data_IF_095451044284
#
_entry.id   IF_095451044284
#
_cell.length_a   1.000
_cell.length_b   1.000
_cell.length_c   1.000
_cell.angle_alpha   90.00
_cell.angle_beta   90.00
_cell.angle_gamma   90.00
#
_symmetry.space_group_name_H-M   'P 1'
#
loop_
_entity.id
_entity.type
_entity.pdbx_description
1 polymer ?
#
# COMPACT_ATOMS: atom_id res chain seq x y z
N UNK A 1 6.86 -16.07 -8.28
CA UNK A 1 6.37 -14.99 -9.38
C UNK A 1 7.10 -14.12 -9.37
N UNK A 2 8.37 -13.78 -8.55
CA UNK A 2 8.99 -12.66 -9.45
C UNK A 2 10.40 -12.61 -9.41
N UNK A 3 11.16 -12.13 -10.22
CA UNK A 3 12.75 -12.31 -10.54
C UNK A 3 13.48 -12.11 -9.10
N UNK A 4 14.77 -12.79 -9.31
CA UNK A 4 15.58 -12.93 -8.15
C UNK A 4 16.21 -11.74 -7.79
N UNK A 5 16.41 -10.67 -8.58
CA UNK A 5 17.07 -9.90 -8.76
C UNK A 5 15.89 -8.55 -8.39
N UNK A 6 15.18 -8.90 -8.12
CA UNK A 6 13.66 -7.78 -7.70
C UNK A 6 14.32 -6.70 -6.55
N UNK A 7 13.94 -5.31 -6.42
CA UNK A 7 13.68 -4.54 -5.83
C UNK A 7 12.34 -4.00 -5.08
N UNK A 8 11.91 -4.25 -3.83
CA UNK A 8 10.84 -4.35 -3.59
C UNK A 8 10.42 -2.85 -2.81
N UNK A 9 9.36 -2.26 -2.89
CA UNK A 9 9.16 -0.93 -1.88
C UNK A 9 7.95 -1.63 -1.52
N UNK A 10 7.48 -1.69 0.28
CA UNK A 10 6.60 -1.74 1.08
C UNK A 10 5.82 -0.11 1.79
N UNK A 11 5.03 0.07 1.74
CA UNK A 11 4.60 1.14 2.28
C UNK A 11 4.03 0.71 3.99
N UNK A 12 3.72 1.72 4.71
CA UNK A 12 3.20 1.43 5.97
C UNK A 12 1.81 0.78 5.65
N UNK A 13 1.80 0.05 6.79
CA UNK A 13 0.10 -0.52 6.75
C UNK A 13 0.81 -2.18 7.13
N UNK A 14 -0.52 -2.94 7.30
CA UNK A 14 -0.07 -4.23 7.43
C UNK A 14 0.88 -5.07 6.45
N UNK A 15 0.77 -4.42 5.14
CA UNK A 15 1.39 -4.73 4.00
C UNK A 15 3.01 -4.63 4.72
N UNK A 16 3.20 -3.55 5.14
CA UNK A 16 4.79 -3.70 5.33
C UNK A 16 5.41 -4.69 6.50
N UNK A 17 4.28 -4.86 7.56
CA UNK A 17 4.47 -5.51 8.17
C UNK A 17 4.48 -7.14 8.09
N UNK A 18 3.82 -7.65 6.83
CA UNK A 18 3.68 -8.86 6.29
C UNK A 18 4.94 -8.84 5.08
N UNK A 19 5.54 -7.75 4.74
CA UNK A 19 6.78 -7.43 3.77
C UNK A 19 8.02 -7.51 4.91
N UNK A 20 8.15 -7.02 5.94
CA UNK A 20 8.75 -7.80 7.34
C UNK A 20 9.19 -8.85 7.46
N UNK A 21 8.06 -9.75 7.62
CA UNK A 21 7.67 -11.09 8.10
C UNK A 21 8.48 -11.89 6.98
N UNK A 22 7.75 -12.08 5.88
CA UNK A 22 7.37 -13.25 4.94
C UNK A 22 8.87 -13.11 3.89
N UNK A 23 8.97 -12.36 3.16
CA UNK A 23 10.12 -12.31 1.98
C UNK A 23 11.32 -12.82 2.50
N UNK A 24 12.02 -13.38 1.75
CA UNK A 24 13.39 -13.85 1.47
C UNK A 24 14.08 -13.20 0.81
N UNK A 25 15.23 -12.71 1.17
CA UNK A 25 16.37 -11.66 0.17
C UNK A 25 17.92 -11.98 0.09
N UNK A 26 18.03 -12.76 -0.76
CA UNK A 26 20.11 -13.40 -0.81
C UNK A 26 20.16 -12.30 -0.80
N UNK A 27 20.63 -10.87 -1.74
CA UNK A 27 21.09 -9.83 -1.92
C UNK A 27 20.34 -8.65 -1.04
N UNK A 28 21.73 -8.11 -0.24
CA UNK A 28 21.41 -6.98 0.40
C UNK A 28 20.48 -5.68 -0.54
N UNK A 29 20.06 -4.49 0.23
CA UNK A 29 19.19 -3.62 -0.69
C UNK A 29 18.51 -3.92 -1.45
N UNK A 30 17.56 -4.96 -1.99
CA UNK A 30 16.66 -5.29 -2.59
C UNK A 30 15.33 -4.76 -1.55
N UNK A 31 15.14 -4.94 -0.21
CA UNK A 31 13.90 -4.19 0.23
C UNK A 31 14.19 -2.78 1.08
N UNK A 32 12.77 -1.90 0.15
CA UNK A 32 12.84 -0.46 0.95
C UNK A 32 11.48 -0.34 1.84
N UNK A 33 11.28 0.19 2.77
CA UNK A 33 10.70 0.23 4.10
C UNK A 33 10.82 1.82 4.25
N UNK A 34 9.48 2.13 4.72
CA UNK A 34 9.38 3.49 5.22
C UNK A 34 10.47 3.61 6.97
N UNK A 35 11.14 2.62 7.59
CA UNK A 35 11.85 2.30 8.64
C UNK A 35 11.30 2.96 9.68
N UNK A 36 11.69 3.87 10.66
CA UNK A 36 11.08 3.56 11.87
C UNK A 36 10.01 5.16 12.03
N UNK A 37 9.94 5.80 11.18
CA UNK A 37 9.00 7.02 10.99
C UNK A 37 7.60 6.50 10.70
N UNK A 38 7.81 5.88 9.69
CA UNK A 38 6.98 5.04 9.48
C UNK A 38 6.00 5.80 8.28
N UNK A 39 6.08 6.87 7.58
CA UNK A 39 5.52 7.88 7.24
C UNK A 39 4.32 6.97 5.88
N UNK A 40 3.14 7.26 5.55
CA UNK A 40 2.25 6.84 4.58
C UNK A 40 2.93 7.24 3.44
N UNK A 41 2.76 6.73 2.15
CA UNK A 41 2.60 7.35 1.14
C UNK A 41 4.57 7.03 0.70
N UNK A 42 4.92 6.79 1.03
CA UNK A 42 6.43 6.38 1.15
C UNK A 42 6.61 5.31 -0.34
N UNK A 43 5.81 4.46 -0.32
CA UNK A 43 6.49 3.08 -1.28
C UNK A 43 6.50 3.23 -2.01
N UNK A 44 5.11 3.90 -3.17
CA UNK A 44 5.08 4.63 -4.51
C UNK A 44 6.14 5.84 -5.35
N UNK A 45 6.54 6.76 -4.08
CA UNK A 45 7.71 7.36 -4.71
C UNK A 45 9.03 6.65 -4.29
N UNK A 46 9.26 5.93 -3.79
CA UNK A 46 10.55 5.32 -3.57
C UNK A 46 10.62 3.98 -4.70
N UNK A 47 10.35 3.69 -5.20
CA UNK A 47 10.15 2.51 -6.15
C UNK A 47 10.22 3.43 -7.69
N UNK A 48 10.00 4.49 -7.63
CA UNK A 48 10.56 5.44 -9.13
C UNK A 48 11.56 5.60 -8.40
N UNK A 49 12.67 6.10 -7.62
CA UNK A 49 13.59 6.42 -7.31
C UNK A 49 14.55 4.87 -7.13
N UNK A 50 13.95 4.10 -6.89
CA UNK A 50 14.69 3.04 -7.03
C UNK A 50 15.18 2.43 -8.45
N UNK A 51 13.56 2.35 -9.51
CA UNK A 51 14.06 2.37 -10.86
C UNK A 51 15.11 3.68 -11.15
N UNK A 52 15.17 4.65 -11.29
CA UNK A 52 15.95 5.38 -11.84
C UNK A 52 17.37 5.10 -11.33
N UNK A 53 18.04 4.63 -10.21
CA UNK A 53 19.42 4.60 -9.92
C UNK A 53 19.15 3.05 -10.16
N UNK A 54 18.43 2.17 -10.53
CA UNK A 54 18.39 0.64 -11.10
C UNK A 54 17.70 0.53 -12.40
N UNK A 55 17.85 0.97 -13.42
CA UNK A 55 16.95 1.34 -14.72
C UNK A 55 16.87 -0.82 -15.18
N UNK A 56 17.80 -1.32 -14.86
CA UNK A 56 17.80 -2.25 -15.92
C UNK A 56 17.18 -3.98 -14.66
N UNK A 57 17.03 -3.20 -13.77
CA UNK A 57 16.66 -3.78 -12.39
C UNK A 57 15.18 -4.19 -12.54
N UNK A 58 13.98 -4.92 -12.33
CA UNK A 58 12.62 -5.24 -11.70
C UNK A 58 12.52 -4.29 -10.69
N UNK A 59 11.53 -3.53 -10.62
CA UNK A 59 11.26 -2.34 -9.20
C UNK A 59 9.79 -3.17 -8.94
N UNK A 60 9.49 -3.53 -7.51
CA UNK A 60 7.53 -3.95 -7.16
C UNK A 60 7.80 -2.73 -6.07
N UNK A 61 5.90 -2.44 -6.19
CA UNK A 61 5.91 -1.61 -4.73
C UNK A 61 4.44 -2.30 -4.60
N UNK A 62 4.51 -2.02 -3.32
CA UNK A 62 3.11 -2.99 -2.22
C UNK A 62 2.92 -2.01 -1.52
N UNK A 63 2.03 -1.14 -1.46
CA UNK A 63 1.05 -0.46 -0.42
C UNK A 63 -0.51 -1.19 -0.44
N UNK A 64 -1.30 -0.10 0.72
CA UNK A 64 -2.79 -0.29 0.40
C UNK A 64 -3.03 0.91 0.12
N UNK A 65 -4.68 0.77 -0.03
CA UNK A 65 -5.32 1.41 -0.72
C UNK A 65 -5.10 2.91 -0.37
N UNK A 66 -4.83 3.06 0.95
CA UNK A 66 -5.24 4.31 2.00
C UNK A 66 -3.62 5.23 2.02
N UNK A 67 -2.18 4.04 2.29
CA UNK A 67 -1.09 4.42 2.13
C UNK A 67 -0.89 4.81 0.57
N UNK A 68 -1.11 4.62 -0.10
CA UNK A 68 -1.24 4.76 -1.99
C UNK A 68 -1.78 6.21 -2.20
N UNK A 69 -3.03 6.05 -1.88
CA UNK A 69 -3.73 7.33 -2.34
C UNK A 69 -3.46 8.98 -1.50
N UNK A 70 -1.98 8.64 -0.83
CA UNK A 70 -1.27 9.76 -0.67
C UNK A 70 -0.56 10.82 -1.87
N UNK A 71 -0.15 9.77 -2.46
CA UNK A 71 0.57 9.73 -3.36
C UNK A 71 0.29 9.43 -4.92
N UNK A 72 -0.53 8.86 -5.23
CA UNK A 72 -1.31 8.90 -6.52
C UNK A 72 -1.24 9.53 -7.72
N UNK A 73 -1.50 10.87 -7.05
CA UNK A 73 -0.60 11.76 -7.87
C UNK A 73 0.17 11.91 -8.71
N UNK A 74 1.56 11.19 -8.34
CA UNK A 74 2.56 10.99 -8.66
C UNK A 74 2.32 9.55 -10.32
N UNK A 75 1.04 9.06 -10.33
CA UNK A 75 0.91 8.20 -11.52
C UNK A 75 0.90 9.23 -12.71
N UNK A 76 0.56 10.41 -12.83
CA UNK A 76 0.94 11.94 -13.63
C UNK A 76 2.09 11.85 -14.34
N UNK A 77 3.33 11.25 -13.65
CA UNK A 77 4.51 11.60 -13.68
C UNK A 77 5.30 10.49 -14.03
N UNK A 78 4.21 9.38 -13.78
CA UNK A 78 4.83 7.68 -14.77
C UNK A 78 4.53 7.90 -16.36
N UNK A 79 3.33 8.25 -16.17
CA UNK A 79 2.84 8.74 -17.47
C UNK A 79 3.45 9.64 -18.64
N UNK A 80 4.46 10.08 -18.02
CA UNK A 80 5.65 10.47 -18.78
C UNK A 80 6.89 9.90 -19.69
N UNK A 81 7.18 9.66 -20.75
CA UNK A 81 7.57 9.31 -21.57
C UNK A 81 9.35 8.93 -20.98
N UNK A 82 9.67 9.96 -20.24
CA UNK A 82 11.47 9.76 -19.98
C UNK A 82 11.26 8.95 -18.60
N UNK A 83 10.12 8.87 -18.49
CA UNK A 83 10.55 8.25 -16.65
C UNK A 83 10.45 6.45 -16.83
N UNK A 84 11.16 5.50 -16.07
CA UNK A 84 11.16 4.01 -16.42
C UNK A 84 10.21 3.31 -15.87
N UNK A 85 9.92 2.33 -16.68
CA UNK A 85 8.58 1.54 -16.48
C UNK A 85 8.97 0.47 -14.85
N UNK A 86 7.77 1.11 -14.04
CA UNK A 86 7.40 0.20 -12.66
C UNK A 86 6.36 -0.55 -12.26
N UNK A 87 6.50 -1.69 -11.47
CA UNK A 87 4.81 -2.14 -11.21
C UNK A 87 4.85 -1.60 -9.71
N UNK A 88 3.16 -1.11 -9.81
CA UNK A 88 2.61 -0.89 -8.35
C UNK A 88 1.63 -1.91 -8.20
N UNK A 89 1.70 -2.59 -7.10
CA UNK A 89 0.94 -3.42 -6.26
C UNK A 89 -0.27 -2.97 -5.14
N UNK A 90 -1.16 -2.43 -4.93
CA UNK A 90 -2.49 -2.10 -4.40
C UNK A 90 -3.21 -3.00 -3.89
N UNK A 91 -3.14 -2.52 -2.38
CA UNK A 91 -4.26 -3.83 -1.95
C UNK A 91 -5.21 -3.25 -1.46
N UNK A 92 -6.23 -3.29 -1.93
CA UNK A 92 -8.17 -2.36 -1.83
C UNK A 92 -8.79 -3.41 -0.75
N UNK A 93 -8.28 -2.73 0.66
CA UNK A 93 -9.29 -3.18 1.01
C UNK A 93 -10.61 -2.20 1.60
N UNK A 94 -10.25 -0.92 0.97
CA UNK A 94 -11.73 0.07 1.14
C UNK A 94 -11.46 0.46 2.67
N UNK A 95 -10.62 0.45 3.24
CA UNK A 95 -10.40 1.24 4.70
C UNK A 95 -9.08 1.59 4.93
N UNK A 96 -8.79 1.99 6.20
CA UNK A 96 -7.30 2.27 6.76
C UNK A 96 -6.85 1.28 7.85
N UNK A 97 -7.17 -0.16 7.18
CA UNK A 97 -6.68 -1.71 8.00
C UNK A 97 -6.06 -1.29 9.34
N UNK A 98 -4.70 -0.53 9.08
CA UNK A 98 -4.05 -0.72 10.55
C UNK A 98 -4.88 0.37 11.55
N UNK A 99 -5.44 1.28 11.24
CA UNK A 99 -6.07 2.38 12.09
C UNK A 99 -7.15 1.35 12.70
N UNK A 100 -7.85 1.08 11.49
CA UNK A 100 -9.50 0.54 12.01
C UNK A 100 -8.65 -0.60 13.02
N UNK A 101 -8.25 -1.11 13.31
CA UNK A 101 -7.97 -2.24 14.06
C UNK A 101 -7.04 -1.98 15.53
N UNK A 102 -6.56 -0.56 15.29
CA UNK A 102 -6.32 0.19 16.80
C UNK A 102 -7.37 0.95 17.33
N UNK A 103 -8.01 1.22 16.74
CA UNK A 103 -9.78 1.52 17.03
C UNK A 103 -10.53 0.51 17.81
N UNK A 104 -10.77 -0.96 17.01
CA UNK A 104 -11.06 -1.83 17.41
C UNK A 104 -10.54 -2.46 19.01
N UNK A 105 -9.11 -1.95 18.88
CA UNK A 105 -8.26 -2.63 19.97
C UNK A 105 -8.56 -1.81 21.36
N UNK A 106 -8.26 -0.46 21.22
CA UNK A 106 -8.40 0.86 22.30
C UNK A 106 -9.70 1.71 22.33
N UNK A 107 -10.79 1.68 21.34
CA UNK A 107 -11.57 2.62 21.28
C UNK A 107 -12.57 2.17 21.06
N UNK A 108 -12.80 0.96 21.19
CA UNK A 108 -14.79 0.08 21.63
C UNK A 108 -15.51 0.22 20.14
N UNK A 109 -14.47 0.23 19.46
CA UNK A 109 -14.89 0.29 17.74
C UNK A 109 -15.46 1.55 17.35
N UNK A 110 -14.85 2.64 18.19
CA UNK A 110 -15.69 3.79 17.69
C UNK A 110 -14.79 4.27 16.32
N UNK A 111 -15.13 3.96 14.88
CA UNK A 111 -14.52 4.22 13.92
C UNK A 111 -14.80 5.73 13.13
N UNK A 112 -13.54 6.68 13.32
CA UNK A 112 -13.75 7.71 12.89
C UNK A 112 -12.32 8.12 11.22
N UNK A 113 -13.15 8.41 10.61
CA UNK A 113 -12.05 8.16 9.21
C UNK A 113 -11.25 7.38 8.67
N UNK A 114 -11.87 5.74 9.28
CA UNK A 114 -11.12 4.64 8.85
C UNK A 114 -11.75 3.81 7.46
N UNK A 115 -12.64 4.58 7.25
CA UNK A 115 -12.99 4.21 5.59
C UNK A 115 -13.06 4.69 4.45
N UNK A 116 -12.45 4.23 3.05
CA UNK A 116 -12.70 4.76 2.05
C UNK A 116 -13.50 4.90 1.22
N UNK A 117 -13.74 5.60 0.55
CA UNK A 117 -14.87 5.56 -0.83
C UNK A 117 -14.39 4.27 -1.90
N UNK A 118 -15.46 3.49 -1.63
CA UNK A 118 -16.11 2.21 -2.58
C UNK A 118 -15.69 2.46 -3.95
N UNK A 119 -16.18 3.95 -4.45
CA UNK A 119 -16.28 3.40 -5.91
C UNK A 119 -15.26 3.78 -6.45
N UNK A 120 -14.19 4.73 -5.85
CA UNK A 120 -12.47 4.87 -6.48
C UNK A 120 -11.92 3.82 -6.96
N UNK A 121 -11.55 3.42 -7.94
CA UNK A 121 -10.56 2.18 -8.36
C UNK A 121 -9.17 2.96 -8.86
N UNK A 122 -8.23 2.20 -8.46
CA UNK A 122 -7.06 2.69 -8.89
C UNK A 122 -5.81 2.03 -10.15
N UNK A 123 -6.98 1.32 -10.76
CA UNK A 123 -6.00 0.75 -11.80
C UNK A 123 -7.23 1.64 -12.77
N UNK A 124 -8.15 2.04 -12.49
CA UNK A 124 -8.80 2.77 -13.50
C UNK A 124 -8.38 4.25 -13.61
N UNK A 125 -8.07 5.02 -12.44
CA UNK A 125 -7.02 6.63 -12.22
C UNK A 125 -5.77 6.05 -13.33
N UNK A 126 -4.83 4.91 -13.30
CA UNK A 126 -3.91 4.87 -14.38
C UNK A 126 -4.37 4.84 -15.70
N UNK A 127 -5.27 3.96 -15.70
CA UNK A 127 -5.50 4.19 -17.74
C UNK A 127 -5.71 5.19 -17.57
N UNK A 128 -6.56 6.27 -16.99
CA UNK A 128 -6.88 7.66 -17.01
C UNK A 128 -5.80 8.43 -17.45
N UNK A 129 -4.63 8.06 -16.71
CA UNK A 129 -3.54 8.69 -17.30
C UNK A 129 -2.44 7.75 -17.74
N UNK A 130 -2.73 7.01 -18.92
CA UNK A 130 -2.36 6.69 -19.96
C UNK A 130 -1.57 5.31 -19.62
N UNK A 131 -1.72 4.80 -18.55
CA UNK A 131 -1.03 3.59 -18.14
C UNK A 131 -1.74 2.38 -18.47
N UNK A 132 -1.24 1.00 -17.82
CA UNK A 132 -1.40 -0.09 -17.55
C UNK A 132 -2.44 -0.01 -15.99
N UNK A 133 -3.43 -0.57 -15.81
CA UNK A 133 -4.03 -0.83 -14.75
C UNK A 133 -4.89 -1.88 -14.83
N UNK A 134 -4.62 -2.73 -14.22
CA UNK A 134 -5.10 -4.20 -13.90
C UNK A 134 -6.08 -4.24 -12.66
N UNK A 135 -7.34 -5.10 -12.50
CA UNK A 135 -8.01 -5.27 -10.63
C UNK A 135 -7.89 -6.61 -11.24
N UNK A 136 -7.69 -7.15 -9.66
CA UNK A 136 -7.47 -8.77 -9.60
C UNK A 136 -8.45 -9.21 -8.21
N UNK A 137 -8.75 -10.55 -8.30
CA UNK A 137 -9.45 -10.90 -7.17
C UNK A 137 -8.97 -11.95 -6.15
N UNK A 138 -8.17 -12.77 -7.12
CA UNK A 138 -7.69 -14.03 -6.61
C UNK A 138 -6.04 -14.30 -6.25
N UNK A 139 -5.48 -14.94 -5.94
CA UNK A 139 -4.48 -15.39 -5.46
C UNK A 139 -3.76 -15.62 -6.95
N UNK A 140 -4.20 -16.18 -7.71
CA UNK A 140 -3.83 -16.79 -8.88
C UNK A 140 -4.08 -16.03 -9.88
N UNK A 141 -4.53 -14.93 -10.18
CA UNK A 141 -5.02 -13.82 -11.01
C UNK A 141 -3.71 -12.24 -10.47
N UNK A 142 -3.50 -12.21 -8.93
CA UNK A 142 -2.47 -11.41 -8.69
C UNK A 142 -1.21 -12.16 -8.87
N UNK A 143 -0.93 -13.11 -8.98
CA UNK A 143 0.57 -13.72 -9.12
C UNK A 143 0.75 -13.65 -10.54
N UNK A 144 -0.02 -14.20 -11.65
CA UNK A 144 0.11 -13.98 -12.96
C UNK A 144 0.20 -12.46 -13.68
N UNK A 145 -0.64 -11.76 -13.10
CA UNK A 145 -0.41 -9.80 -12.83
C UNK A 145 1.14 -9.71 -13.07
N UNK A 146 1.73 -9.48 -11.27
CA UNK A 146 2.90 -9.30 -11.01
C UNK A 146 4.02 -10.05 -11.64
N UNK A 147 3.68 -11.06 -12.38
CA UNK A 147 4.74 -12.13 -13.44
C UNK A 147 4.70 -10.80 -14.41
N UNK A 148 3.69 -10.89 -15.46
CA UNK A 148 3.21 -10.07 -16.52
C UNK A 148 3.94 -8.43 -15.83
N UNK A 149 3.82 -8.19 -15.39
CA UNK A 149 4.34 -6.58 -15.00
C UNK A 149 6.08 -6.49 -14.99
N UNK A 150 6.29 -7.10 -14.15
CA UNK A 150 8.18 -7.50 -14.91
C UNK A 150 8.44 -7.71 -16.47
N UNK A 151 7.59 -8.41 -16.76
CA UNK A 151 7.68 -8.61 -18.42
C UNK A 151 7.38 -7.09 -18.75
N UNK A 152 6.35 -6.88 -18.84
CA UNK A 152 5.91 -5.68 -19.16
C UNK A 152 6.94 -3.92 -18.86
N UNK A 153 7.72 -4.00 -17.50
CA UNK A 153 8.77 -3.82 -17.09
C UNK A 153 9.86 -3.33 -18.34
N UNK A 154 10.56 -4.55 -19.16
CA UNK A 154 11.32 -4.75 -19.81
C UNK A 154 11.03 -3.95 -21.54
N UNK A 155 9.31 -3.74 -21.38
CA UNK A 155 8.92 -3.49 -22.72
C UNK A 155 8.65 -2.20 -22.72
N UNK A 156 8.87 -1.16 -21.23
CA UNK A 156 8.80 0.02 -20.92
C UNK A 156 7.60 0.42 -20.97
N UNK A 157 6.88 -0.59 -20.27
CA UNK A 157 5.20 -0.32 -19.63
C UNK A 157 5.05 -0.60 -18.67
N UNK A 158 5.27 0.69 -17.52
CA UNK A 158 4.40 0.94 -15.80
C UNK A 158 3.08 0.20 -16.01
N UNK A 159 3.01 -0.84 -14.58
CA UNK A 159 1.79 -1.67 -14.76
C UNK A 159 1.07 -1.63 -12.92
N UNK A 160 -0.11 -0.87 -12.87
CA UNK A 160 -1.00 -0.70 -11.16
C UNK A 160 -1.92 -1.89 -11.39
N UNK A 161 -1.33 -2.74 -10.70
CA UNK A 161 -2.46 -4.29 -9.92
C UNK A 161 -3.22 -3.52 -8.88
N UNK A 162 -4.45 -3.34 -8.97
CA UNK A 162 -4.94 -2.69 -8.03
C UNK A 162 -5.76 -4.86 -7.62
N UNK A 163 -5.37 -5.44 -6.08
CA UNK A 163 -5.75 -6.37 -5.56
C UNK A 163 -7.61 -6.09 -5.11
N UNK A 164 -8.54 -6.52 -4.96
CA UNK A 164 -9.47 -6.82 -4.38
C UNK A 164 -9.57 -7.29 -3.29
N UNK A 165 -9.89 -6.50 -1.89
CA UNK A 165 -9.98 -7.42 -0.88
C UNK A 165 -11.33 -7.16 -0.15
N UNK A 166 -11.57 -7.91 0.71
CA UNK A 166 -12.38 -7.96 1.86
C UNK A 166 -12.26 -7.10 3.10
N UNK A 167 -13.49 -6.42 3.73
CA UNK A 167 -12.37 -5.26 5.00
C UNK A 167 -12.46 -6.19 6.24
N UNK A 168 -11.98 -7.39 6.25
CA UNK A 168 -11.14 -8.31 7.17
C UNK A 168 -10.13 -7.47 7.75
N UNK A 169 -10.05 -7.65 9.11
CA UNK A 169 -8.37 -6.75 9.87
C UNK A 169 -7.85 -7.82 9.80
N UNK A 170 -7.86 -9.43 9.74
CA UNK A 170 -6.68 -10.19 10.00
C UNK A 170 -6.16 -10.66 11.37
N UNK A 171 -5.83 -11.62 11.41
CA UNK A 171 -4.70 -11.79 12.61
C UNK A 171 -3.71 -11.15 12.81
N UNK A 172 -3.28 -10.70 13.98
CA UNK A 172 -2.09 -9.76 13.95
C UNK A 172 -1.11 -11.01 13.76
N UNK A 173 -0.22 -10.80 13.03
CA UNK A 173 1.63 -11.56 13.06
C UNK A 173 2.31 -11.28 14.28
N UNK A 174 1.93 -9.89 15.24
CA UNK A 174 2.95 -10.05 16.47
C UNK A 174 1.53 -10.24 17.61
N UNK A 175 1.45 -11.01 18.25
CA UNK A 175 0.67 -10.77 19.23
C UNK A 175 0.85 -9.93 20.62
N UNK A 176 2.07 -9.50 20.75
CA UNK A 176 2.71 -8.46 21.27
C UNK A 176 2.12 -6.82 21.22
N UNK A 177 2.15 -6.84 20.18
CA UNK A 177 1.51 -5.44 19.17
C UNK A 177 -0.01 -5.10 19.50
N UNK A 178 -0.43 -6.44 20.18
CA UNK A 178 -2.23 -6.28 20.05
C UNK A 178 -2.15 -6.30 22.24
N UNK A 179 -1.34 -5.65 22.40
CA UNK A 179 -1.73 -5.48 24.29
C UNK A 179 -2.18 -3.99 24.10
N UNK A 180 -3.10 -3.80 24.86
CA UNK A 180 -4.13 -2.84 25.38
C UNK A 180 -2.78 -2.11 25.53
N UNK A 181 -2.83 -0.76 25.72
CA UNK A 181 -1.80 -0.14 26.34
C UNK A 181 -1.90 0.32 27.82
N UNK A 182 -1.12 -0.09 28.70
CA UNK A 182 -1.58 0.68 29.88
C UNK A 182 -2.52 2.08 29.92
N UNK A 183 -3.22 1.88 30.97
CA UNK A 183 -4.43 3.00 30.62
C UNK A 183 -3.43 4.52 31.20
N UNK A 184 -2.83 5.33 30.62
CA UNK A 184 -2.55 6.32 30.58
C UNK A 184 -3.82 7.42 30.72
N UNK A 185 -3.94 8.09 32.09
CA UNK A 185 -4.91 9.30 32.13
C UNK A 185 -4.91 10.18 31.16
N UNK A 186 -5.85 9.94 29.90
CA UNK A 186 -6.33 10.86 28.96
C UNK A 186 -7.37 11.76 29.12
N UNK A 187 -7.58 11.96 27.96
CA UNK A 187 -9.02 13.23 27.55
C UNK A 187 -10.20 11.95 28.46
N UNK A 188 -11.45 12.44 28.85
CA UNK A 188 -12.69 11.76 28.84
C UNK A 188 -13.05 11.71 27.40
N UNK A 189 -14.19 10.71 26.85
CA UNK A 189 -14.62 10.52 25.92
C UNK A 189 -15.41 11.67 25.78
N UNK A 190 -16.70 12.63 27.18
CA UNK A 190 -17.17 13.59 26.79
C UNK A 190 -16.29 14.53 26.46
N UNK A 191 -15.07 14.84 27.12
CA UNK A 191 -14.27 16.22 26.95
C UNK A 191 -13.81 16.43 25.43
N UNK A 192 -13.52 14.88 24.63
CA UNK A 192 -13.16 15.02 23.11
C UNK A 192 -14.35 16.14 22.34
N UNK A 193 -13.21 16.34 21.53
CA UNK A 193 -13.50 17.69 21.01
C UNK A 193 -14.49 16.54 19.58
N UNK A 194 -16.29 17.53 19.18
CA UNK A 194 -16.84 16.34 18.62
C UNK A 194 -16.41 17.53 17.26
N UNK A 195 -16.33 15.88 16.29
CA UNK A 195 -16.25 17.18 14.85
C UNK A 195 -18.02 17.71 14.67
N UNK A 196 -17.95 18.92 14.20
CA UNK A 196 -18.85 19.56 13.46
C UNK A 196 -19.58 19.08 13.03
N UNK A 197 -20.88 18.43 12.89
CA UNK A 197 -21.64 17.76 12.13
C UNK A 197 -21.77 18.52 10.64
N UNK A 198 -21.01 18.02 9.77
CA UNK A 198 -21.11 18.67 8.63
C UNK A 198 -22.89 18.88 7.86
N UNK A 199 -23.36 19.80 8.49
CA UNK A 199 -24.60 20.68 7.93
C UNK A 199 -25.00 19.93 6.65
N UNK A 200 -25.95 19.07 6.24
CA UNK A 200 -26.34 18.92 4.85
C UNK A 200 -26.98 19.91 4.47
#
# INVERSE_FOLDING_TARGET
GMPDDVIISSDIGNNCAIGNAYPTFEKGRKYLAPGLFGPCGYGFPSILGAKIGCPDTPVIGFAGDGAFGISMNEMSSCARDEWPAISMVIFRNYQWGAEKRNTTLWYDNNFIGTELDPELSYAKVAIACGLKGIAVKTMEETTAAIKQSCEDQKKGITTFIEVILNQELGEPFRRDAMKKPVKVAGIKKDDMIKQPSLAS
#
